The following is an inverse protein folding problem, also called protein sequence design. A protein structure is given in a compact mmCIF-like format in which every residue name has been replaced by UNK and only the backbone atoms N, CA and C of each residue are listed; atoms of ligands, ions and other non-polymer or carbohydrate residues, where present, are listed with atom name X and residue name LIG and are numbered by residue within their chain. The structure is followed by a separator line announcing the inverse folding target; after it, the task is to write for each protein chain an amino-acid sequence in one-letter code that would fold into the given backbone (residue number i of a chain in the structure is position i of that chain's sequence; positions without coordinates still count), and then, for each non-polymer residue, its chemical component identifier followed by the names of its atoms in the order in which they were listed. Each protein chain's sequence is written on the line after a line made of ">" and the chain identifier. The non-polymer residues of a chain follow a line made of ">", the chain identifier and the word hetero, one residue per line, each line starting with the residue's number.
data_IF_221969390063
#
_entry.id   IF_221969390063
#
_cell.length_a   1.000
_cell.length_b   1.000
_cell.length_c   1.000
_cell.angle_alpha   90.00
_cell.angle_beta   90.00
_cell.angle_gamma   90.00
#
_symmetry.space_group_name_H-M   'P 1'
#
loop_
_entity.id
_entity.type
_entity.pdbx_description
1 polymer ?
#
# COMPACT_ATOMS: atom_id res chain seq x y z
N UNK A 1 -12.57 -15.03 32.57
CA UNK A 1 -11.41 -13.41 33.28
C UNK A 1 -10.40 -13.53 32.42
N UNK A 2 -10.21 -12.38 32.15
CA UNK A 2 -8.75 -11.40 31.94
C UNK A 2 -9.18 -10.41 30.20
N UNK A 3 -9.78 -9.28 30.48
CA UNK A 3 -9.46 -8.58 29.55
C UNK A 3 -8.20 -7.88 29.47
N UNK A 4 -7.16 -7.43 28.19
CA UNK A 4 -6.74 -7.17 28.33
C UNK A 4 -6.41 -5.76 27.53
N UNK A 5 -6.48 -4.29 28.34
CA UNK A 5 -6.26 -3.16 27.83
C UNK A 5 -5.08 -2.69 27.13
N UNK A 6 -5.29 -2.22 25.91
CA UNK A 6 -4.50 -1.15 25.31
C UNK A 6 -4.27 0.37 25.57
N UNK A 7 -3.45 0.37 26.44
CA UNK A 7 -2.94 1.80 26.62
C UNK A 7 -2.34 2.45 25.84
N UNK A 8 -2.78 3.64 25.22
CA UNK A 8 -2.37 4.48 24.72
C UNK A 8 -0.95 5.17 25.08
N UNK A 9 0.46 5.31 24.57
CA UNK A 9 1.20 6.13 25.44
C UNK A 9 1.53 6.93 24.22
N UNK A 10 0.79 8.27 25.17
CA UNK A 10 1.50 9.97 24.39
C UNK A 10 2.73 9.83 24.94
N UNK A 11 3.95 10.59 24.24
CA UNK A 11 5.53 10.47 24.26
C UNK A 11 5.76 12.09 25.00
N UNK A 12 6.11 11.74 26.33
CA UNK A 12 6.66 12.94 27.32
C UNK A 12 8.18 13.38 26.36
N UNK A 13 8.11 14.32 26.00
CA UNK A 13 9.76 15.53 25.15
C UNK A 13 10.49 15.51 26.33
N UNK A 14 11.31 14.73 26.21
CA UNK A 14 12.88 14.89 27.09
C UNK A 14 13.87 15.18 26.10
N UNK A 15 14.62 16.30 26.32
CA UNK A 15 15.59 17.15 25.77
C UNK A 15 16.72 16.56 26.40
N UNK A 16 17.52 16.27 25.14
CA UNK A 16 19.30 15.91 25.69
C UNK A 16 19.93 16.51 24.76
N UNK A 17 21.58 16.96 24.85
CA UNK A 17 21.73 18.10 24.27
C UNK A 17 23.05 18.27 23.04
N UNK A 18 23.12 18.97 22.55
CA UNK A 18 24.25 19.34 21.54
C UNK A 18 25.84 20.03 22.24
N UNK A 19 26.86 19.12 21.41
CA UNK A 19 27.92 19.67 20.64
C UNK A 19 29.15 18.99 20.83
N UNK A 20 30.35 19.47 19.80
CA UNK A 20 30.67 20.32 18.90
C UNK A 20 31.47 19.85 17.57
N UNK A 21 31.34 20.38 16.70
CA UNK A 21 31.66 20.29 15.23
C UNK A 21 33.75 20.33 15.18
N UNK A 22 34.48 19.65 14.38
CA UNK A 22 35.87 20.29 14.05
C UNK A 22 35.48 20.27 12.60
N UNK A 23 36.26 21.11 12.30
CA UNK A 23 35.90 22.17 10.54
C UNK A 23 37.66 21.61 10.62
N UNK A 24 38.10 20.90 9.02
CA UNK A 24 38.89 21.56 8.28
C UNK A 24 38.65 21.48 6.84
N UNK A 25 39.10 21.98 5.31
CA UNK A 25 39.72 23.24 5.17
C UNK A 25 39.49 23.27 4.13
N UNK A 26 39.55 24.81 3.87
CA UNK A 26 39.60 25.40 2.26
C UNK A 26 40.92 25.87 1.61
N UNK A 27 41.01 25.94 0.25
CA UNK A 27 41.60 26.58 -0.60
C UNK A 27 42.18 25.76 -1.78
N UNK A 28 42.11 26.74 -2.64
CA UNK A 28 41.45 26.58 -3.77
C UNK A 28 42.41 26.56 -5.17
N UNK A 29 41.80 27.39 -6.55
CA UNK A 29 42.53 27.82 -7.77
C UNK A 29 42.63 26.68 -8.89
N UNK A 30 42.12 26.97 -10.70
CA UNK A 30 42.05 27.73 -10.93
C UNK A 30 41.17 27.35 -12.16
N UNK A 31 40.87 27.86 -13.48
CA UNK A 31 40.06 27.65 -14.82
C UNK A 31 40.70 27.46 -15.54
N UNK A 32 40.61 26.44 -16.69
CA UNK A 32 41.01 25.42 -18.01
C UNK A 32 39.59 26.17 -18.40
N UNK A 33 40.40 26.47 -19.59
CA UNK A 33 39.47 27.05 -21.07
C UNK A 33 40.14 26.22 -22.03
N UNK A 34 39.00 25.20 -22.34
CA UNK A 34 39.68 24.34 -23.07
C UNK A 34 38.57 24.85 -24.56
N UNK A 35 39.85 25.32 -25.82
CA UNK A 35 39.02 25.31 -27.16
C UNK A 35 37.80 24.53 -27.94
N UNK A 36 37.06 25.21 -28.62
CA UNK A 36 36.08 24.91 -29.29
C UNK A 36 36.53 24.46 -30.71
N UNK A 37 36.18 23.34 -31.28
CA UNK A 37 36.79 23.17 -32.60
C UNK A 37 35.33 22.57 -32.69
N UNK A 38 35.16 23.74 -34.12
CA UNK A 38 34.00 23.65 -34.92
C UNK A 38 33.78 22.41 -36.08
N UNK A 39 32.98 21.24 -36.03
CA UNK A 39 33.00 19.69 -37.19
C UNK A 39 31.77 20.40 -38.21
N UNK A 40 31.99 20.18 -39.23
CA UNK A 40 31.25 20.99 -39.97
C UNK A 40 30.03 19.54 -40.37
N UNK A 41 29.17 20.59 -40.39
CA UNK A 41 27.51 19.82 -40.44
C UNK A 41 27.10 19.37 -41.69
N UNK A 42 26.85 17.69 -41.36
CA UNK A 42 26.48 17.17 -42.65
C UNK A 42 24.70 17.23 -42.72
N UNK A 43 24.25 17.78 -43.89
CA UNK A 43 23.23 17.83 -44.53
C UNK A 43 21.62 17.09 -44.24
N UNK A 44 20.83 17.24 -43.94
CA UNK A 44 19.73 16.89 -43.17
C UNK A 44 19.06 15.93 -44.26
N UNK A 45 19.29 14.23 -43.65
CA UNK A 45 18.23 12.99 -44.28
C UNK A 45 16.88 13.49 -44.25
N UNK A 46 16.44 12.95 -45.48
CA UNK A 46 14.78 13.88 -45.40
C UNK A 46 14.29 12.99 -44.33
N UNK A 47 13.27 13.05 -43.56
CA UNK A 47 12.26 12.65 -42.32
C UNK A 47 11.48 11.66 -43.22
N UNK A 48 11.30 10.64 -42.83
CA UNK A 48 10.27 9.81 -43.16
C UNK A 48 8.11 10.67 -42.36
N UNK A 49 7.48 10.55 -43.35
CA UNK A 49 6.63 10.74 -43.19
C UNK A 49 5.76 10.58 -42.13
N UNK A 50 4.60 10.82 -41.55
CA UNK A 50 4.35 10.45 -39.88
C UNK A 50 2.85 9.49 -40.79
N UNK A 51 3.32 7.90 -39.80
CA UNK A 51 2.63 7.07 -39.45
C UNK A 51 1.12 7.88 -39.04
N UNK A 52 0.31 7.63 -39.74
CA UNK A 52 -1.24 8.11 -39.27
C UNK A 52 -1.06 7.54 -37.65
N UNK A 53 -1.01 8.02 -36.69
CA UNK A 53 -1.55 7.17 -35.19
C UNK A 53 -2.98 6.69 -35.30
N UNK A 54 -2.94 5.64 -35.53
CA UNK A 54 -5.04 4.68 -34.84
C UNK A 54 -5.08 5.62 -33.42
N UNK A 55 -5.92 6.30 -33.69
CA UNK A 55 -6.50 6.98 -32.10
C UNK A 55 -6.64 5.48 -31.51
N UNK A 56 -5.61 6.04 -30.30
CA UNK A 56 -6.20 4.97 -28.88
C UNK A 56 -7.30 5.24 -28.22
N UNK A 57 -7.57 3.66 -28.35
CA UNK A 57 -9.13 3.73 -27.94
C UNK A 57 -9.11 4.01 -26.40
N UNK A 58 -10.27 5.01 -26.06
CA UNK A 58 -10.39 5.69 -25.18
C UNK A 58 -10.41 4.94 -23.83
N UNK A 59 -9.59 5.60 -22.67
CA UNK A 59 -9.33 4.34 -21.67
C UNK A 59 -10.59 4.40 -20.94
N UNK A 60 -11.45 2.96 -20.66
CA UNK A 60 -12.45 2.90 -20.04
C UNK A 60 -11.80 2.81 -18.76
N UNK A 61 -12.10 3.95 -18.15
CA UNK A 61 -12.00 4.58 -16.77
C UNK A 61 -13.27 3.32 -16.25
N UNK A 62 -12.51 2.93 -15.48
CA UNK A 62 -14.21 1.81 -14.38
C UNK A 62 -14.29 3.14 -13.36
N UNK A 63 -15.05 3.70 -13.53
CA UNK A 63 -15.95 4.45 -12.50
C UNK A 63 -16.92 3.23 -11.27
N UNK A 64 -16.10 2.64 -10.18
CA UNK A 64 -16.77 2.33 -8.84
C UNK A 64 -18.34 3.14 -8.96
N UNK A 65 -19.21 2.59 -8.54
CA UNK A 65 -20.19 3.27 -8.66
C UNK A 65 -20.60 3.12 -7.11
N UNK A 66 -20.25 4.04 -6.19
CA UNK A 66 -20.00 3.84 -4.61
C UNK A 66 -18.48 3.89 -4.21
N UNK A 67 -18.31 2.91 -3.02
CA UNK A 67 -16.68 2.76 -2.56
C UNK A 67 -16.39 1.10 -3.19
N UNK A 68 -16.56 0.37 -3.59
CA UNK A 68 -16.67 -0.90 -3.60
C UNK A 68 -17.99 -1.38 -5.00
N UNK A 69 -17.40 -2.09 -5.93
CA UNK A 69 -18.02 -2.83 -6.74
C UNK A 69 -19.00 -3.87 -6.15
N UNK A 70 -20.27 -4.24 -6.85
CA UNK A 70 -21.18 -5.27 -5.96
C UNK A 70 -20.11 -6.28 -5.59
N UNK A 71 -21.07 -7.27 -4.61
CA UNK A 71 -20.68 -8.79 -4.14
C UNK A 71 -20.50 -9.55 -5.29
N UNK A 72 -19.48 -10.53 -5.98
CA UNK A 72 -20.05 -11.48 -6.57
C UNK A 72 -19.33 -10.56 -8.20
N UNK A 73 -19.17 -9.43 -7.98
CA UNK A 73 -18.76 -9.04 -9.55
C UNK A 73 -17.16 -9.42 -9.97
N UNK A 74 -17.54 -9.39 -11.49
CA UNK A 74 -16.21 -9.60 -12.18
C UNK A 74 -14.93 -8.71 -11.89
N UNK A 75 -13.96 -9.23 -11.72
CA UNK A 75 -13.27 -8.43 -11.08
C UNK A 75 -11.96 -8.32 -12.35
N UNK A 76 -11.52 -7.01 -12.86
CA UNK A 76 -10.64 -6.95 -13.67
C UNK A 76 -9.11 -7.75 -13.26
N UNK A 77 -8.42 -7.75 -14.66
CA UNK A 77 -6.95 -8.23 -14.86
C UNK A 77 -5.95 -7.48 -14.86
N UNK A 78 -4.82 -8.21 -13.87
CA UNK A 78 -3.66 -6.84 -13.70
C UNK A 78 -3.68 -6.11 -15.12
N UNK A 79 -3.29 -6.99 -15.97
CA UNK A 79 -3.27 -6.05 -17.59
C UNK A 79 -4.07 -5.22 -17.59
N UNK A 80 -5.38 -5.26 -17.54
CA UNK A 80 -6.75 -4.70 -17.61
C UNK A 80 -6.44 -3.08 -16.69
N UNK A 81 -6.26 -3.58 -15.70
CA UNK A 81 -6.25 -2.27 -14.90
C UNK A 81 -4.53 -1.56 -15.09
N UNK A 82 -4.04 -2.09 -15.46
CA UNK A 82 -2.25 -1.32 -15.85
C UNK A 82 -3.01 -0.74 -17.26
N UNK A 83 -3.72 -1.21 -18.03
CA UNK A 83 -4.16 -0.01 -18.91
C UNK A 83 -5.42 0.66 -18.98
N UNK A 84 -5.55 0.45 -17.79
CA UNK A 84 -7.16 2.12 -17.70
C UNK A 84 -6.05 3.01 -16.24
N UNK A 85 -5.15 2.65 -16.07
CA UNK A 85 -4.33 4.12 -15.37
C UNK A 85 -4.16 5.42 -15.79
N UNK A 86 -4.62 5.93 -14.84
CA UNK A 86 -4.51 7.52 -15.33
C UNK A 86 -3.01 8.04 -14.93
N UNK A 87 -2.02 8.17 -15.95
CA UNK A 87 -1.22 8.29 -16.19
C UNK A 87 -0.38 10.17 -15.57
N UNK A 88 0.83 9.76 -14.76
CA UNK A 88 0.64 11.25 -14.39
C UNK A 88 2.48 11.69 -13.63
N UNK A 89 2.82 12.58 -14.10
CA UNK A 89 4.33 12.88 -13.54
C UNK A 89 4.26 13.24 -12.23
N UNK A 90 3.15 13.46 -11.60
CA UNK A 90 3.26 13.60 -9.87
C UNK A 90 3.32 12.18 -9.18
N UNK A 91 4.01 12.34 -8.21
CA UNK A 91 5.22 11.33 -7.73
C UNK A 91 5.09 12.22 -5.93
N UNK A 92 4.49 12.33 -5.16
CA UNK A 92 4.25 13.05 -3.80
C UNK A 92 5.34 12.13 -2.87
N UNK A 93 5.55 10.60 -3.34
CA UNK A 93 6.62 10.17 -2.16
C UNK A 93 7.83 9.70 -3.20
N UNK A 94 8.82 10.66 -3.65
CA UNK A 94 9.70 10.00 -4.26
C UNK A 94 10.96 8.59 -3.85
N UNK A 95 10.72 8.84 -2.69
CA UNK A 95 11.71 7.85 -1.64
C UNK A 95 10.72 6.20 -1.85
N UNK A 96 9.59 6.29 -1.98
CA UNK A 96 9.18 5.25 -2.40
C UNK A 96 9.40 4.50 -4.17
N UNK A 97 10.28 5.16 -4.57
CA UNK A 97 10.73 4.66 -6.16
C UNK A 97 11.55 3.51 -6.17
N UNK A 98 12.20 2.73 -5.41
CA UNK A 98 12.92 1.43 -5.53
C UNK A 98 11.86 0.36 -5.07
N UNK A 99 11.03 0.77 -4.40
CA UNK A 99 9.68 -0.19 -4.16
C UNK A 99 8.78 -0.34 -4.68
N UNK A 100 8.20 0.97 -5.67
CA UNK A 100 7.26 1.01 -6.95
C UNK A 100 7.49 0.32 -7.74
N UNK A 101 9.08 -0.33 -8.07
CA UNK A 101 9.88 -0.68 -9.22
C UNK A 101 10.56 -2.13 -8.94
N UNK A 102 9.24 -2.62 -7.47
CA UNK A 102 9.78 -3.90 -7.09
C UNK A 102 9.16 -4.86 -7.56
N UNK A 103 9.00 -6.11 -7.71
CA UNK A 103 7.75 -7.12 -8.39
C UNK A 103 8.24 -8.23 -7.52
N UNK A 104 7.02 -8.79 -7.01
CA UNK A 104 7.41 -10.13 -6.47
C UNK A 104 8.09 -10.98 -7.52
N UNK A 105 9.05 -12.10 -6.89
CA UNK A 105 9.24 -13.03 -7.85
C UNK A 105 8.19 -14.35 -7.74
N UNK A 106 8.73 -15.24 -8.40
CA UNK A 106 6.91 -16.57 -8.43
C UNK A 106 7.75 -17.08 -7.31
N UNK A 107 8.85 -17.31 -7.07
CA UNK A 107 9.34 -17.77 -5.38
C UNK A 107 8.24 -17.53 -4.39
N UNK A 108 8.83 -16.01 -4.22
CA UNK A 108 7.72 -15.41 -2.96
C UNK A 108 6.34 -15.36 -3.06
N UNK A 109 6.01 -15.50 -4.48
CA UNK A 109 4.59 -15.71 -4.78
C UNK A 109 4.00 -17.08 -4.47
N UNK A 110 4.73 -17.88 -4.46
CA UNK A 110 4.11 -19.08 -4.56
C UNK A 110 4.36 -19.47 -2.65
N UNK A 111 5.44 -18.71 -2.01
CA UNK A 111 5.42 -18.94 -0.79
C UNK A 111 4.61 -18.27 0.25
N UNK A 112 3.31 -17.21 -0.34
CA UNK A 112 2.61 -16.47 0.46
C UNK A 112 1.56 -17.07 0.94
N UNK A 113 1.10 -16.33 2.29
CA UNK A 113 -0.04 -17.77 2.80
C UNK A 113 -1.34 -18.01 1.65
N UNK A 114 -1.83 -19.23 1.45
CA UNK A 114 -2.88 -18.86 1.17
C UNK A 114 -4.34 -19.02 2.03
N UNK A 115 -5.60 -18.19 1.66
CA UNK A 115 -6.27 -16.91 2.55
C UNK A 115 -7.07 -18.32 3.45
N UNK A 116 -6.91 -19.64 3.25
CA UNK A 116 -7.71 -20.93 3.40
C UNK A 116 -6.64 -22.28 3.63
N UNK A 117 -6.52 -22.37 4.58
CA UNK A 117 -7.07 -22.43 6.01
C UNK A 117 -6.44 -21.55 6.56
N UNK A 118 -5.54 -20.41 6.56
CA UNK A 118 -4.72 -19.77 7.11
C UNK A 118 -5.35 -18.75 8.09
N UNK A 119 -6.24 -18.05 7.26
CA UNK A 119 -7.02 -16.65 7.71
C UNK A 119 -8.34 -17.02 8.04
N UNK A 120 -9.13 -17.69 7.24
CA UNK A 120 -10.53 -18.13 6.43
C UNK A 120 -11.02 -19.77 7.03
N UNK A 121 -12.06 -20.45 7.09
CA UNK A 121 -12.34 -21.43 6.80
C UNK A 121 -13.12 -22.15 5.74
N UNK A 122 -13.06 -20.71 4.93
CA UNK A 122 -13.89 -21.05 3.64
C UNK A 122 -12.93 -20.87 2.44
N UNK A 123 -12.83 -22.08 1.78
CA UNK A 123 -12.28 -22.40 0.48
C UNK A 123 -12.31 -21.87 -0.61
N UNK A 124 -13.45 -21.11 -0.87
CA UNK A 124 -13.46 -19.79 -1.89
C UNK A 124 -12.76 -18.96 -1.60
N UNK A 125 -11.53 -18.56 -0.65
CA UNK A 125 -11.11 -17.34 -0.11
C UNK A 125 -9.34 -17.60 -0.72
N UNK A 126 -9.21 -19.04 -1.34
CA UNK A 126 -7.95 -19.22 -2.11
C UNK A 126 -7.99 -18.17 -3.60
N UNK A 127 -9.56 -18.21 -3.92
CA UNK A 127 -9.64 -17.92 -5.57
C UNK A 127 -8.97 -16.18 -5.36
N UNK A 128 -9.08 -15.65 -4.36
CA UNK A 128 -8.81 -14.02 -3.83
C UNK A 128 -7.36 -14.01 -3.88
N UNK A 129 -6.45 -14.98 -2.81
CA UNK A 129 -4.92 -14.93 -2.22
C UNK A 129 -4.43 -15.18 -4.28
N UNK A 130 -4.95 -15.73 -4.81
CA UNK A 130 -4.45 -16.89 -5.94
C UNK A 130 -4.71 -15.63 -7.04
N UNK A 131 -5.08 -14.64 -7.22
CA UNK A 131 -5.18 -13.45 -7.55
C UNK A 131 -3.58 -12.03 -7.09
N UNK A 132 -3.28 -12.32 -5.96
CA UNK A 132 -2.04 -11.36 -5.95
C UNK A 132 -0.99 -11.92 -6.59
N UNK A 133 -0.28 -10.70 -7.31
CA UNK A 133 0.60 -10.61 -7.86
C UNK A 133 1.38 -9.74 -7.59
N UNK A 134 1.29 -8.38 -7.05
CA UNK A 134 2.10 -7.16 -7.11
C UNK A 134 2.48 -6.54 -8.19
N UNK A 135 2.13 -7.05 -9.50
CA UNK A 135 2.76 -6.92 -11.05
C UNK A 135 2.06 -5.69 -11.73
N UNK A 136 2.14 -4.54 -10.73
CA UNK A 136 2.30 -3.38 -11.66
C UNK A 136 3.56 -2.04 -10.64
N UNK A 137 4.16 -1.65 -11.55
CA UNK A 137 5.35 -0.48 -11.09
C UNK A 137 4.94 0.83 -11.67
N UNK A 138 5.29 1.81 -11.08
CA UNK A 138 5.06 3.00 -11.84
C UNK A 138 5.24 4.06 -10.54
N UNK A 139 4.80 5.33 -10.31
CA UNK A 139 4.19 6.22 -9.09
C UNK A 139 3.42 5.12 -7.55
N UNK A 140 3.60 5.62 -6.30
CA UNK A 140 2.76 5.26 -5.39
C UNK A 140 1.54 5.61 -6.03
N UNK A 141 0.87 7.09 -6.51
CA UNK A 141 -0.56 7.06 -6.90
C UNK A 141 -1.24 5.82 -8.37
N UNK A 142 -0.11 6.21 -8.87
CA UNK A 142 -0.62 5.10 -10.29
C UNK A 142 -0.41 3.11 -9.85
N UNK A 143 0.18 3.03 -8.53
CA UNK A 143 -0.15 1.75 -7.89
C UNK A 143 -1.45 1.53 -7.05
N UNK A 144 -1.35 2.86 -6.56
CA UNK A 144 -2.98 2.90 -5.86
C UNK A 144 -4.12 2.30 -6.76
N UNK A 145 -3.99 3.14 -7.97
CA UNK A 145 -5.16 3.39 -8.89
C UNK A 145 -5.18 2.02 -9.56
N UNK A 146 -4.16 1.27 -9.67
CA UNK A 146 -4.07 -0.23 -10.26
C UNK A 146 -4.67 -1.06 -9.32
N UNK A 147 -4.14 -0.99 -7.72
CA UNK A 147 -5.16 -1.70 -7.02
C UNK A 147 -6.55 -1.70 -6.95
N UNK A 148 -7.01 -0.12 -7.03
CA UNK A 148 -8.47 -0.18 -6.68
C UNK A 148 -8.79 -0.48 -7.83
N UNK A 149 -9.03 -0.16 -9.24
CA UNK A 149 -9.17 -1.28 -10.03
C UNK A 149 -9.20 -2.74 -10.33
N UNK A 150 -7.99 -3.42 -9.69
CA UNK A 150 -8.03 -4.98 -9.44
C UNK A 150 -9.19 -5.43 -8.60
N UNK A 151 -9.61 -4.62 -7.77
CA UNK A 151 -9.88 -5.31 -6.55
C UNK A 151 -11.43 -4.33 -6.44
N UNK A 152 -11.60 -3.93 -7.82
CA UNK A 152 -13.16 -3.17 -8.03
C UNK A 152 -13.39 -2.06 -6.70
N UNK A 153 -12.34 -1.57 -5.84
CA UNK A 153 -12.36 -0.33 -5.09
C UNK A 153 -12.39 1.39 -5.86
N UNK A 154 -13.12 2.23 -4.86
CA UNK A 154 -12.91 3.42 -5.34
C UNK A 154 -11.11 3.60 -5.08
N UNK A 155 -10.59 4.34 -5.52
CA UNK A 155 -8.91 4.78 -5.86
C UNK A 155 -8.75 5.86 -4.58
N UNK A 156 -10.11 6.80 -4.29
CA UNK A 156 -9.84 7.63 -3.31
C UNK A 156 -9.98 6.58 -1.71
N UNK A 157 -10.36 5.59 -1.62
CA UNK A 157 -10.78 4.90 -0.19
C UNK A 157 -9.17 4.46 0.01
N UNK A 158 -8.91 4.15 -1.13
CA UNK A 158 -7.35 3.18 -1.33
C UNK A 158 -6.42 4.51 -0.64
N UNK A 159 -6.13 5.32 -1.09
CA UNK A 159 -5.69 6.95 -1.00
C UNK A 159 -6.02 7.12 0.49
N UNK A 160 -7.19 7.09 1.04
CA UNK A 160 -7.21 7.52 2.55
C UNK A 160 -6.37 6.33 3.21
N UNK A 161 -6.74 5.05 2.94
CA UNK A 161 -6.82 4.36 3.87
C UNK A 161 -4.85 4.27 4.13
N UNK A 162 -4.29 4.32 2.54
CA UNK A 162 -2.69 4.24 2.44
C UNK A 162 -2.10 5.80 3.64
N UNK A 163 -3.17 7.09 3.28
CA UNK A 163 -2.78 7.99 4.24
C UNK A 163 -2.82 8.17 5.73
N UNK A 164 -3.85 7.34 6.29
CA UNK A 164 -3.89 7.06 7.68
C UNK A 164 -2.38 6.13 8.21
N UNK A 165 -2.58 5.15 7.17
CA UNK A 165 -1.93 3.76 7.92
C UNK A 165 0.04 4.24 7.76
N UNK A 166 0.46 5.11 6.46
CA UNK A 166 1.23 5.47 6.20
C UNK A 166 2.03 6.98 5.71
N UNK A 167 1.19 7.32 5.41
CA UNK A 167 1.27 8.57 4.76
C UNK A 167 1.39 8.89 3.65
N UNK A 168 1.16 7.23 2.89
CA UNK A 168 2.10 6.95 1.67
C UNK A 168 3.59 6.29 1.79
N UNK A 169 4.26 6.44 2.97
CA UNK A 169 5.57 6.11 2.93
C UNK A 169 5.56 4.59 2.87
N UNK A 170 6.22 4.00 1.95
CA UNK A 170 5.99 2.44 1.80
C UNK A 170 7.23 2.13 2.82
N UNK A 171 8.23 2.54 3.44
CA UNK A 171 9.29 2.45 4.36
C UNK A 171 8.70 2.59 5.97
N UNK A 172 7.25 3.09 5.77
CA UNK A 172 6.80 2.89 7.36
C UNK A 172 7.07 1.61 7.82
N UNK A 173 7.80 1.40 8.95
CA UNK A 173 7.63 0.37 10.12
C UNK A 173 7.05 0.91 11.12
N UNK A 174 5.90 0.55 11.74
CA UNK A 174 5.21 1.02 13.13
C UNK A 174 4.98 -0.24 13.75
N UNK A 175 4.62 0.32 15.05
CA UNK A 175 4.11 -0.66 15.82
C UNK A 175 5.51 -1.20 16.83
N UNK A 176 5.54 -2.04 17.86
CA UNK A 176 6.97 -2.65 18.58
C UNK A 176 6.28 -4.09 19.42
N UNK A 177 7.01 -5.11 18.83
CA UNK A 177 6.73 -5.96 19.55
C UNK A 177 8.29 -6.50 19.97
N UNK A 178 8.08 -6.38 21.69
CA UNK A 178 9.11 -7.15 22.65
C UNK A 178 9.81 -8.73 22.51
N UNK A 179 9.01 -9.35 22.04
CA UNK A 179 8.63 -10.93 21.09
C UNK A 179 9.38 -10.77 20.08
N UNK A 180 10.70 -11.24 20.51
CA UNK A 180 11.81 -11.84 19.24
C UNK A 180 11.44 -12.84 18.31
N UNK A 181 10.46 -13.37 18.39
CA UNK A 181 9.91 -14.50 17.33
C UNK A 181 8.54 -13.97 16.44
N UNK A 182 8.31 -12.51 16.61
CA UNK A 182 7.24 -12.22 16.04
C UNK A 182 8.25 -10.94 15.19
N UNK A 183 9.85 -11.12 15.22
CA UNK A 183 10.56 -10.01 14.50
C UNK A 183 10.91 -10.73 13.02
N UNK A 184 10.47 -9.89 11.96
CA UNK A 184 10.82 -10.23 10.77
C UNK A 184 12.59 -10.56 10.56
N UNK A 185 13.25 -11.65 9.54
CA UNK A 185 14.60 -11.44 9.79
C UNK A 185 15.14 -10.22 9.79
N UNK A 186 16.61 -10.29 10.48
CA UNK A 186 17.72 -9.55 10.54
C UNK A 186 16.51 -7.66 11.16
N UNK A 187 15.54 -7.72 11.62
CA UNK A 187 15.12 -6.51 12.28
C UNK A 187 15.07 -6.81 13.92
N UNK A 188 15.16 -7.58 14.52
CA UNK A 188 15.47 -7.67 16.28
C UNK A 188 16.54 -7.06 16.57
N UNK A 189 16.16 -5.66 16.92
CA UNK A 189 17.43 -4.82 17.52
C UNK A 189 18.17 -5.07 18.90
N UNK A 190 18.09 -6.28 19.31
CA UNK A 190 18.39 -6.36 20.74
C UNK A 190 17.11 -6.75 22.01
N UNK A 191 16.26 -5.47 21.69
CA UNK A 191 14.93 -5.31 22.52
C UNK A 191 13.38 -5.32 22.15
N UNK A 192 13.50 -5.00 20.67
CA UNK A 192 12.33 -5.43 19.94
C UNK A 192 12.29 -4.92 18.14
N UNK A 193 11.40 -5.12 17.73
CA UNK A 193 11.47 -4.75 16.40
C UNK A 193 9.85 -4.20 16.07
N UNK A 194 9.79 -3.21 14.63
CA UNK A 194 8.20 -3.12 14.09
C UNK A 194 7.81 -4.26 13.71
N UNK A 195 6.22 -3.90 14.27
CA UNK A 195 5.18 -5.23 13.87
C UNK A 195 4.44 -4.81 12.57
N UNK A 196 4.86 -3.67 11.96
CA UNK A 196 3.76 -3.04 10.91
C UNK A 196 4.92 -2.74 9.68
N UNK A 197 4.72 -3.17 8.33
CA UNK A 197 5.44 -2.70 7.69
C UNK A 197 4.58 -2.16 6.17
N UNK A 198 5.18 -1.06 5.27
CA UNK A 198 4.51 -0.66 4.33
C UNK A 198 3.32 -0.17 3.68
N UNK A 199 2.69 0.55 2.78
CA UNK A 199 2.08 1.27 2.62
C UNK A 199 0.63 1.10 3.50
N UNK A 200 0.20 0.04 3.47
CA UNK A 200 -0.84 -0.14 4.21
C UNK A 200 -0.76 -1.24 5.37
N UNK A 201 0.40 -1.19 5.73
CA UNK A 201 0.87 -1.84 7.72
C UNK A 201 0.36 -3.35 7.88
N UNK A 202 0.63 -4.27 6.78
CA UNK A 202 0.84 -5.51 7.10
C UNK A 202 1.79 -5.86 7.94
N UNK A 203 0.94 -6.57 9.03
CA UNK A 203 1.82 -6.79 10.35
C UNK A 203 2.41 -8.46 10.01
N UNK A 204 4.19 -8.33 10.78
CA UNK A 204 4.34 -9.59 10.29
C UNK A 204 3.91 -10.67 11.11
N UNK A 205 3.24 -10.11 12.31
CA UNK A 205 2.75 -11.42 13.15
C UNK A 205 1.68 -12.31 12.88
N UNK A 206 1.17 -12.17 11.39
CA UNK A 206 -0.16 -12.99 11.28
C UNK A 206 0.35 -12.85 10.04
N UNK A 207 1.19 -12.50 8.88
CA UNK A 207 1.71 -11.93 7.29
C UNK A 207 3.00 -12.66 7.71
N UNK A 208 3.74 -13.35 8.37
CA UNK A 208 5.18 -13.65 8.12
C UNK A 208 5.90 -14.05 6.49
N UNK A 209 4.54 -14.99 6.08
CA UNK A 209 4.87 -15.33 4.88
C UNK A 209 5.46 -14.27 3.67
N UNK A 210 4.36 -13.27 3.63
CA UNK A 210 5.12 -11.92 2.53
C UNK A 210 6.18 -11.31 2.73
N UNK A 211 7.01 -11.15 4.07
CA UNK A 211 7.97 -11.45 4.08
C UNK A 211 8.82 -11.83 3.05
N UNK A 212 9.96 -10.63 2.68
CA UNK A 212 10.26 -9.50 2.77
C UNK A 212 9.13 -7.97 1.11
N UNK A 213 8.08 -9.17 0.86
CA UNK A 213 7.45 -8.10 -0.49
C UNK A 213 6.69 -6.78 0.57
N UNK A 214 6.10 -7.19 1.81
CA UNK A 214 5.77 -6.44 2.69
C UNK A 214 5.95 -4.79 3.24
N UNK A 215 7.38 -5.06 2.50
CA UNK A 215 8.32 -3.86 2.89
C UNK A 215 8.83 -3.69 2.02
N UNK A 216 9.47 -4.32 1.01
CA UNK A 216 9.74 -3.83 0.27
C UNK A 216 9.31 -3.63 -1.07
N UNK A 217 7.89 -3.87 -1.03
CA UNK A 217 7.27 -4.06 -2.94
C UNK A 217 6.23 -3.24 -2.05
N UNK A 218 5.98 -1.66 -3.10
CA UNK A 218 4.49 -1.24 -2.79
C UNK A 218 3.61 -1.85 -3.14
N UNK A 219 3.27 -2.51 -4.73
CA UNK A 219 2.51 -2.87 -5.77
C UNK A 219 2.02 -3.88 -4.93
N UNK A 220 2.80 -4.98 -4.50
CA UNK A 220 2.17 -6.07 -3.47
C UNK A 220 1.62 -5.73 -2.12
N UNK A 221 2.02 -4.95 -1.60
CA UNK A 221 1.74 -4.73 -0.09
C UNK A 221 0.29 -3.97 -0.30
N UNK A 222 0.50 -3.33 -1.06
CA UNK A 222 -1.21 -2.66 -1.68
C UNK A 222 -2.15 -4.18 -1.89
N UNK A 223 -2.08 -4.75 -3.11
CA UNK A 223 -2.58 -5.75 -3.40
C UNK A 223 -2.80 -6.89 -2.84
N UNK A 224 -2.03 -7.02 -1.64
CA UNK A 224 -2.41 -7.86 -0.76
C UNK A 224 -3.59 -7.46 0.23
N UNK A 225 -3.11 -6.47 0.99
CA UNK A 225 -4.39 -6.25 1.45
C UNK A 225 -5.64 -5.73 1.03
N UNK A 226 -5.59 -5.35 -0.18
CA UNK A 226 -6.67 -5.23 -1.21
C UNK A 226 -7.99 -6.61 -1.23
N UNK A 227 -6.86 -7.96 -1.84
CA UNK A 227 -7.28 -8.90 -1.75
C UNK A 227 -7.49 -9.52 -0.88
N UNK A 228 -7.17 -9.35 0.71
CA UNK A 228 -7.93 -9.85 1.87
C UNK A 228 -8.99 -8.77 1.97
N UNK A 229 -8.88 -7.02 2.07
CA UNK A 229 -10.52 -6.93 1.71
C UNK A 229 -11.93 -7.32 1.09
N UNK A 230 -11.27 -7.44 -0.69
CA UNK A 230 -11.95 -7.90 -1.15
C UNK A 230 -12.49 -9.13 -0.42
N UNK A 231 -11.96 -10.21 0.20
CA UNK A 231 -12.15 -11.92 0.45
C UNK A 231 -13.20 -11.21 1.60
N UNK A 232 -13.09 -10.24 2.93
CA UNK A 232 -13.85 -10.42 3.38
C UNK A 232 -15.27 -9.29 2.73
N UNK A 233 -15.14 -8.31 2.23
CA UNK A 233 -16.08 -7.77 1.72
C UNK A 233 -17.34 -9.02 0.89
N UNK A 234 -16.85 -9.96 0.08
CA UNK A 234 -17.08 -11.31 -0.47
C UNK A 234 -17.93 -12.08 0.85
N UNK A 235 -18.11 -11.67 2.04
CA UNK A 235 -18.24 -12.44 2.67
C UNK A 235 -17.76 -13.98 3.48
N UNK A 236 -16.60 -14.15 2.95
CA UNK A 236 -15.35 -14.68 2.52
C UNK A 236 -15.08 -15.46 4.34
N UNK A 237 -14.47 -14.40 5.16
CA UNK A 237 -13.95 -14.19 6.11
C UNK A 237 -14.79 -14.48 7.13
N UNK A 238 -14.71 -16.08 7.31
CA UNK A 238 -15.58 -16.81 8.64
C UNK A 238 -15.42 -16.62 9.80
N UNK A 239 -14.50 -16.90 10.29
CA UNK A 239 -13.41 -16.10 11.55
C UNK A 239 -14.35 -14.94 11.98
N UNK A 240 -15.06 -13.85 11.01
CA UNK A 240 -15.66 -12.79 11.86
C UNK A 240 -17.05 -12.92 12.81
N UNK A 241 -17.63 -14.05 12.08
CA UNK A 241 -18.85 -14.63 12.47
C UNK A 241 -18.72 -14.66 13.77
N UNK A 242 -17.98 -15.33 14.61
CA UNK A 242 -17.72 -15.32 15.79
C UNK A 242 -17.40 -14.07 16.89
N UNK A 243 -17.13 -12.56 16.46
CA UNK A 243 -16.72 -11.69 16.46
C UNK A 243 -18.03 -11.03 17.10
N UNK A 244 -18.24 -10.36 18.12
CA UNK A 244 -19.33 -9.60 18.69
C UNK A 244 -19.10 -7.91 18.57
N UNK A 245 -19.99 -7.40 18.03
CA UNK A 245 -19.49 -6.20 17.39
C UNK A 245 -20.06 -5.33 18.87
N UNK A 246 -19.62 -4.12 18.56
CA UNK A 246 -20.31 -3.05 19.83
C UNK A 246 -21.63 -2.93 19.37
N UNK A 247 -22.79 -2.24 20.50
CA UNK A 247 -23.95 -2.08 20.30
C UNK A 247 -23.97 -1.29 19.26
N UNK A 248 -25.10 -1.13 18.68
CA UNK A 248 -25.81 -0.50 17.06
C UNK A 248 -24.80 -1.05 15.85
N UNK A 249 -24.10 -1.89 16.04
CA UNK A 249 -23.35 -2.11 14.98
C UNK A 249 -24.06 -3.61 14.14
N UNK A 250 -24.05 -4.25 12.93
CA UNK A 250 -24.90 -5.22 12.47
C UNK A 250 -23.58 -6.72 12.61
N UNK A 251 -24.42 -7.89 12.91
CA UNK A 251 -23.08 -8.96 12.74
C UNK A 251 -22.47 -9.05 11.41
N UNK A 252 -21.05 -9.95 11.42
CA UNK A 252 -20.43 -9.66 9.87
C UNK A 252 -21.56 -10.21 8.88
N UNK A 253 -21.05 -9.82 7.73
CA UNK A 253 -22.16 -10.04 6.59
C UNK A 253 -21.28 -9.59 5.24
N UNK A 254 -21.75 -10.27 4.05
CA UNK A 254 -21.04 -9.52 2.48
C UNK A 254 -21.88 -8.39 2.32
N UNK A 255 -21.17 -7.26 2.00
CA UNK A 255 -21.41 -5.91 1.28
C UNK A 255 -21.13 -5.33 2.25
N UNK A 256 -20.26 -5.38 3.03
CA UNK A 256 -19.78 -4.34 4.32
C UNK A 256 -18.60 -4.01 4.18
N UNK A 257 -17.85 -3.00 3.31
CA UNK A 257 -16.36 -2.43 3.44
C UNK A 257 -15.86 -1.62 4.56
N UNK A 258 -16.47 -1.03 5.43
CA UNK A 258 -16.51 -0.10 6.42
C UNK A 258 -16.21 -1.32 7.62
N UNK A 259 -16.87 -2.30 7.65
CA UNK A 259 -16.16 -3.50 9.04
C UNK A 259 -15.38 -3.83 8.41
N UNK A 260 -15.20 -4.35 7.20
CA UNK A 260 -13.77 -5.05 6.08
C UNK A 260 -12.85 -3.99 6.95
N UNK A 261 -13.12 -2.94 6.39
CA UNK A 261 -11.78 -1.68 6.61
C UNK A 261 -11.38 -2.05 8.26
N UNK A 262 -12.33 -1.65 9.44
CA UNK A 262 -12.09 -1.82 10.47
C UNK A 262 -11.93 -2.77 10.69
N UNK A 263 -12.32 -4.02 10.57
CA UNK A 263 -11.49 -6.02 10.89
C UNK A 263 -10.02 -5.33 10.69
N UNK A 264 -9.56 -5.03 9.13
CA UNK A 264 -8.01 -5.05 9.04
C UNK A 264 -7.72 -4.35 10.12
N UNK A 265 -7.64 -3.62 10.60
CA UNK A 265 -7.35 -2.59 11.75
C UNK A 265 -6.72 -3.18 12.58
N UNK A 266 -8.27 -3.88 13.37
CA UNK A 266 -8.34 -4.33 14.72
C UNK A 266 -8.29 -6.20 14.84
N UNK A 267 -8.31 -6.39 14.32
CA UNK A 267 -9.07 -7.93 13.79
C UNK A 267 -10.20 -8.37 14.33
N UNK A 268 -10.85 -7.60 14.53
CA UNK A 268 -12.19 -7.75 14.98
C UNK A 268 -13.58 -6.98 14.44
N UNK A 269 -14.54 -7.73 14.05
CA UNK A 269 -15.74 -6.65 13.68
C UNK A 269 -16.57 -5.87 14.42
N UNK A 270 -16.54 -4.17 13.92
CA UNK A 270 -16.80 -3.43 14.86
C UNK A 270 -16.73 -3.33 16.34
N UNK A 271 -15.56 -3.88 16.54
CA UNK A 271 -15.10 -3.33 17.95
C UNK A 271 -14.64 -1.94 18.43
N UNK A 272 -14.66 -1.14 18.67
CA UNK A 272 -14.28 0.18 19.62
C UNK A 272 -12.84 0.48 18.65
N UNK A 273 -11.74 -0.50 18.61
CA UNK A 273 -10.19 -0.08 17.02
C UNK A 273 -10.79 0.16 15.93
N UNK A 274 -11.88 -0.82 15.55
CA UNK A 274 -12.92 -1.50 14.49
C UNK A 274 -13.10 0.58 14.31
N UNK A 275 -13.71 0.45 14.84
CA UNK A 275 -14.68 1.75 14.82
C UNK A 275 -14.17 3.45 14.53
N UNK A 276 -12.86 3.19 15.75
CA UNK A 276 -12.23 4.66 15.49
C UNK A 276 -11.39 4.81 14.15
N UNK A 277 -10.88 3.45 13.87
CA UNK A 277 -10.39 3.63 12.37
C UNK A 277 -11.32 3.81 11.37
N UNK A 278 -11.75 3.35 11.42
CA UNK A 278 -13.22 3.15 10.50
C UNK A 278 -13.52 5.39 10.26
N UNK A 279 -13.71 5.57 11.16
CA UNK A 279 -13.95 6.97 11.53
C UNK A 279 -12.87 7.79 10.85
N UNK A 280 -11.52 7.71 10.77
CA UNK A 280 -10.20 8.31 10.71
C UNK A 280 -9.75 8.16 9.13
N UNK A 281 -10.26 6.77 8.29
CA UNK A 281 -10.60 6.42 7.02
C UNK A 281 -11.26 7.35 6.48
N UNK A 282 -12.78 7.45 7.01
CA UNK A 282 -13.82 8.56 6.66
C UNK A 282 -13.52 9.76 6.53
N UNK A 283 -12.75 10.06 7.53
CA UNK A 283 -12.56 11.96 7.54
C UNK A 283 -11.30 12.34 7.05
N UNK A 284 -10.39 11.53 6.30
CA UNK A 284 -9.25 11.03 5.15
C UNK A 284 -10.13 11.34 4.06
N UNK A 285 -10.92 10.57 4.01
CA UNK A 285 -11.32 10.71 2.35
C UNK A 285 -12.34 11.73 2.47
N UNK A 286 -12.88 12.50 3.13
CA UNK A 286 -13.53 13.60 2.87
C UNK A 286 -12.82 14.64 2.80
N UNK A 287 -11.54 14.71 3.64
CA UNK A 287 -10.46 15.89 3.27
C UNK A 287 -9.48 15.83 2.47
N UNK A 288 -9.18 14.28 1.67
CA UNK A 288 -8.29 14.01 0.45
C UNK A 288 -7.61 14.81 0.55
N UNK A 289 -6.64 14.68 1.86
CA UNK A 289 -5.17 15.50 2.32
C UNK A 289 -4.30 15.34 0.47
N UNK A 290 -3.72 14.29 -0.02
CA UNK A 290 -3.45 13.82 -1.22
C UNK A 290 -3.27 15.00 -2.11
N UNK A 291 -4.75 16.33 -2.65
CA UNK A 291 -4.84 17.09 -3.32
C UNK A 291 -4.38 18.17 -2.46
N UNK A 292 -3.47 18.09 -1.52
CA UNK A 292 -3.10 19.70 -0.34
C UNK A 292 -1.83 20.03 -0.70
N UNK A 293 -1.69 21.21 -1.23
CA UNK A 293 0.20 21.20 -1.24
C UNK A 293 0.91 20.81 -0.65
N UNK A 294 1.23 20.56 0.43
CA UNK A 294 1.60 19.72 1.46
C UNK A 294 1.58 18.27 1.82
N UNK A 295 0.67 17.39 1.06
CA UNK A 295 1.09 16.20 1.15
C UNK A 295 2.27 15.46 0.64
#
# INVERSE_FOLDING_TARGET
>A
MSALLLSACMGTTETEPVSPSTSSGVRPLTPTVGAMTFEPAALPTPSPLPKTATAAPAATTFPVQGLISAVGAVLPSDQQCAASIHYSSWEPRPDNTAANHRVPTAQQLAAIDQFYPTYTQNPQANGYSARISGNFTGTTDEIIQWVACKWGVNADLVRAQAAVESWWHQSTAAGKTTESRYCPPATWNGASCPSFYGLLQITYRYFSHEWPMMRDDTAFNADYVYGMMRMCYEGLATQLQASTPSAGYPRYHAGDIWGCLGSWYSGQWYDSGAIHYIQEVQKTLQEKPWLGQWF
#
